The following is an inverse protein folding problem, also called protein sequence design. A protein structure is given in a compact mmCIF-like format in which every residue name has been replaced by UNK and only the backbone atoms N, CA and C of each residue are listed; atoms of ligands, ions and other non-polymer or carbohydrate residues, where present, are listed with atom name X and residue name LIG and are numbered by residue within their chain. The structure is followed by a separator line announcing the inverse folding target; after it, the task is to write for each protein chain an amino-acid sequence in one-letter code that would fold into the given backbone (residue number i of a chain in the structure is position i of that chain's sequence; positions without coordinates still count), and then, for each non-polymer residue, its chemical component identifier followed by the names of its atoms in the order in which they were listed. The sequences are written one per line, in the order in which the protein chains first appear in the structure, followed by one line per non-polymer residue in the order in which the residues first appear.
data_IF_344500047908
#
_entry.id   IF_344500047908
#
_cell.length_a   1.000
_cell.length_b   1.000
_cell.length_c   1.000
_cell.angle_alpha   90.00
_cell.angle_beta   90.00
_cell.angle_gamma   90.00
#
_symmetry.space_group_name_H-M   'P 1'
#
loop_
_entity.id
_entity.type
_entity.pdbx_description
1 polymer ?
#
# COMPACT_ATOMS: atom_id res chain seq x y z
N UNK A 1 -19.12 4.36 -23.25
CA UNK A 1 -18.63 4.50 -21.47
C UNK A 1 -17.14 3.66 -21.34
N UNK A 2 -16.51 4.87 -20.75
CA UNK A 2 -15.10 4.22 -20.29
C UNK A 2 -15.27 4.33 -18.56
N UNK A 3 -14.42 2.78 -18.30
CA UNK A 3 -14.59 2.29 -17.00
C UNK A 3 -12.78 2.60 -16.38
N UNK A 4 -13.19 3.07 -15.52
CA UNK A 4 -11.81 3.71 -14.56
C UNK A 4 -10.74 2.52 -14.26
N UNK A 5 -9.72 1.86 -14.82
CA UNK A 5 -8.63 1.17 -14.10
C UNK A 5 -9.24 0.56 -12.78
N UNK A 6 -9.08 -0.55 -12.56
CA UNK A 6 -8.85 -1.59 -11.39
C UNK A 6 -7.81 -0.84 -10.66
N UNK A 7 -7.88 -1.20 -9.50
CA UNK A 7 -6.74 -0.49 -8.42
C UNK A 7 -5.71 -1.40 -8.26
N UNK A 8 -6.09 -2.81 -8.62
CA UNK A 8 -4.81 -4.06 -8.58
C UNK A 8 -3.77 -3.19 -10.35
N UNK A 9 -4.26 -2.73 -11.62
CA UNK A 9 -3.62 -2.45 -12.49
C UNK A 9 -2.89 -0.80 -11.95
N UNK A 10 -3.97 -0.34 -11.69
CA UNK A 10 -2.88 1.26 -11.24
C UNK A 10 -1.43 0.94 -10.11
N UNK A 11 -2.49 0.60 -9.10
CA UNK A 11 -0.76 0.10 -8.73
C UNK A 11 0.12 -1.13 -9.44
N UNK A 12 -0.22 -2.01 -9.70
CA UNK A 12 0.89 -2.34 -10.60
C UNK A 12 1.55 -1.77 -11.54
N UNK A 13 1.08 -1.12 -12.58
CA UNK A 13 1.84 -0.20 -13.52
C UNK A 13 2.58 1.15 -12.87
N UNK A 14 2.36 1.35 -11.10
CA UNK A 14 2.84 2.29 -10.71
C UNK A 14 4.19 1.90 -9.32
N UNK A 15 3.65 0.33 -8.97
CA UNK A 15 4.59 -0.12 -8.20
C UNK A 15 5.97 -1.03 -8.93
N UNK A 16 5.96 -1.41 -9.61
CA UNK A 16 6.71 -1.78 -11.05
C UNK A 16 7.82 -1.07 -11.93
N UNK A 17 7.69 -0.06 -10.95
CA UNK A 17 8.52 1.13 -11.76
C UNK A 17 9.58 1.50 -10.91
N UNK A 18 9.27 1.15 -9.44
CA UNK A 18 10.07 1.25 -8.11
C UNK A 18 11.05 0.26 -8.27
N UNK A 19 12.61 0.52 -8.09
CA UNK A 19 14.19 0.04 -8.43
C UNK A 19 13.85 -1.33 -7.65
N UNK A 20 14.02 -2.24 -8.11
CA UNK A 20 14.01 -3.77 -7.43
C UNK A 20 12.92 -4.32 -6.87
N UNK A 21 11.56 -3.78 -7.59
CA UNK A 21 10.48 -4.83 -7.19
C UNK A 21 10.02 -5.36 -7.61
N UNK A 22 9.52 -6.91 -7.20
CA UNK A 22 8.67 -8.08 -7.73
C UNK A 22 7.44 -7.98 -7.16
N UNK A 23 6.28 -8.48 -8.16
CA UNK A 23 5.38 -8.77 -8.21
C UNK A 23 5.24 -10.28 -7.67
N UNK A 24 4.27 -10.55 -6.71
CA UNK A 24 3.80 -11.71 -5.95
C UNK A 24 2.88 -12.14 -5.40
N UNK A 25 2.37 -12.98 -5.40
CA UNK A 25 0.74 -13.66 -4.53
C UNK A 25 1.03 -13.99 -3.19
N UNK A 26 0.29 -13.42 -2.47
CA UNK A 26 0.11 -13.70 -1.09
C UNK A 26 -1.71 -14.08 -0.73
N UNK A 27 -1.38 -15.37 -0.35
CA UNK A 27 -3.06 -15.83 -0.22
C UNK A 27 -3.82 -15.49 -1.24
N UNK A 28 -3.30 -15.56 -2.64
CA UNK A 28 -4.38 -15.83 -4.03
C UNK A 28 -4.33 -13.58 -4.01
N UNK A 29 -3.24 -13.36 -3.60
CA UNK A 29 -3.67 -11.94 -3.81
C UNK A 29 -2.53 -10.88 -4.26
N UNK A 30 -2.77 -10.14 -5.16
CA UNK A 30 -1.15 -9.54 -4.99
C UNK A 30 -0.89 -8.81 -4.08
N UNK A 31 0.98 -8.78 -4.42
CA UNK A 31 1.43 -8.47 -3.09
C UNK A 31 3.15 -7.99 -4.10
N UNK A 32 3.64 -6.71 -3.45
CA UNK A 32 4.31 -6.38 -4.26
C UNK A 32 5.73 -5.67 -3.18
N UNK A 33 6.90 -6.61 -3.57
CA UNK A 33 8.19 -7.00 -2.58
C UNK A 33 9.39 -6.19 -3.38
N UNK A 34 9.86 -5.64 -1.76
CA UNK A 34 11.36 -4.93 -2.73
C UNK A 34 12.46 -5.83 -1.99
N UNK A 35 13.22 -6.35 -2.10
CA UNK A 35 14.62 -7.27 -0.85
C UNK A 35 13.67 -8.11 -0.05
N UNK A 36 12.90 -8.84 -0.71
CA UNK A 36 11.91 -10.32 -0.28
C UNK A 36 11.09 -9.73 0.36
N UNK A 37 10.61 -8.48 0.77
CA UNK A 37 9.65 -8.17 1.47
C UNK A 37 8.65 -6.78 1.09
N UNK A 38 7.20 -7.39 1.47
CA UNK A 38 6.07 -7.06 0.95
C UNK A 38 5.69 -5.48 1.38
N UNK A 39 6.16 -4.46 0.83
CA UNK A 39 5.79 -2.81 0.95
C UNK A 39 4.29 -2.64 0.48
N UNK A 40 3.80 -3.06 -0.31
CA UNK A 40 2.51 -3.25 -0.48
C UNK A 40 1.85 -4.26 -1.31
N UNK A 41 0.44 -4.58 -0.69
CA UNK A 41 -0.26 -5.44 -1.03
C UNK A 41 -1.76 -5.58 -1.09
N UNK A 42 -2.37 -6.67 -1.74
CA UNK A 42 -4.24 -5.85 -1.56
C UNK A 42 -4.43 -7.19 -0.46
N UNK A 43 -4.91 -6.88 0.49
CA UNK A 43 -5.42 -7.46 1.60
C UNK A 43 -6.66 -7.94 1.63
N UNK A 44 -6.64 -9.64 1.94
CA UNK A 44 -7.55 -10.63 2.20
C UNK A 44 -8.46 -10.53 3.10
N UNK A 45 -8.74 -9.25 3.84
CA UNK A 45 -9.48 -9.56 5.09
C UNK A 45 -11.26 -8.99 4.89
N UNK A 46 -12.11 -9.17 5.82
CA UNK A 46 -13.04 -9.05 5.51
C UNK A 46 -13.86 -7.68 6.47
N UNK A 47 -12.91 -7.02 7.03
CA UNK A 47 -12.91 -5.62 7.37
C UNK A 47 -12.34 -5.06 6.16
N UNK A 48 -11.68 -5.11 5.76
CA UNK A 48 -10.87 -4.34 4.35
C UNK A 48 -12.10 -3.80 3.44
N UNK A 49 -12.17 -2.93 3.19
CA UNK A 49 -12.93 -2.17 2.04
C UNK A 49 -12.17 -2.56 0.64
N UNK A 50 -13.17 -3.22 -0.49
CA UNK A 50 -13.12 -3.25 -1.83
C UNK A 50 -11.85 -2.52 -2.46
N UNK A 51 -10.85 -2.92 -2.96
CA UNK A 51 -9.73 -1.43 -3.88
C UNK A 51 -9.06 -1.00 -2.76
N UNK A 52 -8.76 -1.94 -1.25
CA UNK A 52 -8.13 -1.31 -0.50
C UNK A 52 -6.90 -1.83 -0.70
N UNK A 53 -5.76 -0.70 -0.47
CA UNK A 53 -4.27 -1.47 -0.76
C UNK A 53 -3.50 -1.15 0.83
N UNK A 54 -3.17 -2.07 1.18
CA UNK A 54 -1.96 -2.06 2.30
C UNK A 54 -0.91 -1.67 2.12
N UNK A 55 -0.20 -0.74 2.68
CA UNK A 55 1.38 -0.27 2.39
C UNK A 55 1.98 0.19 3.78
N UNK A 56 3.00 -0.56 3.73
CA UNK A 56 4.55 -0.50 4.99
C UNK A 56 4.55 1.22 5.50
N UNK A 57 4.45 1.90 6.48
CA UNK A 57 5.23 2.63 7.26
C UNK A 57 4.84 2.37 8.51
N UNK A 58 5.36 3.61 9.26
CA UNK A 58 5.25 3.77 11.07
C UNK A 58 4.16 3.99 11.59
N UNK A 59 3.58 3.54 12.36
CA UNK A 59 2.59 3.92 13.43
C UNK A 59 2.17 5.17 13.18
N UNK A 60 3.09 6.00 13.26
CA UNK A 60 3.20 7.18 13.52
C UNK A 60 3.11 7.92 12.17
N UNK A 61 3.82 7.43 10.86
CA UNK A 61 3.13 8.06 9.80
C UNK A 61 1.59 7.91 9.44
N UNK A 62 1.27 6.73 9.85
CA UNK A 62 0.04 6.21 9.55
C UNK A 62 -1.21 7.16 10.59
N UNK A 63 -1.11 7.39 11.91
CA UNK A 63 -1.98 7.90 12.23
C UNK A 63 -1.99 9.51 11.64
N UNK A 64 -0.82 9.67 11.62
CA UNK A 64 -0.53 11.68 10.64
C UNK A 64 -1.43 11.70 9.67
N UNK A 65 -1.45 10.27 8.19
CA UNK A 65 -2.32 9.76 7.27
C UNK A 65 -3.75 10.27 7.72
N UNK A 66 -3.66 9.48 7.98
CA UNK A 66 -5.24 9.17 8.76
C UNK A 66 -5.96 10.34 9.31
N UNK A 67 -5.66 11.26 10.11
CA UNK A 67 -6.08 12.43 10.51
C UNK A 67 -5.98 13.37 9.55
N UNK A 68 -5.25 13.59 8.73
CA UNK A 68 -5.08 14.75 7.42
C UNK A 68 -6.03 14.06 6.37
N UNK A 69 -6.30 12.84 6.04
CA UNK A 69 -7.19 12.71 5.13
C UNK A 69 -7.65 11.08 5.17
N UNK A 70 -9.09 11.01 5.79
CA UNK A 70 -9.46 10.05 6.79
C UNK A 70 -10.52 9.16 5.46
N UNK A 71 -10.52 10.23 4.62
CA UNK A 71 -11.50 9.91 3.35
C UNK A 71 -10.77 8.55 2.76
N UNK A 72 -9.06 8.80 2.75
CA UNK A 72 -8.65 7.93 1.73
C UNK A 72 -7.74 7.08 2.89
N UNK A 73 -7.41 7.30 3.95
CA UNK A 73 -6.69 6.29 4.87
C UNK A 73 -7.28 5.70 6.01
N UNK A 74 -7.14 4.02 6.50
CA UNK A 74 -7.81 3.48 7.52
C UNK A 74 -6.92 2.85 8.00
N UNK A 75 -7.48 2.22 9.00
CA UNK A 75 -6.89 1.01 9.35
C UNK A 75 -7.99 -0.09 10.13
N UNK A 76 -7.47 -1.34 10.20
CA UNK A 76 -8.66 -1.86 11.13
C UNK A 76 -8.03 -2.63 12.15
N UNK A 77 -8.66 -3.30 13.07
CA UNK A 77 -8.15 -3.78 14.25
C UNK A 77 -7.36 -4.87 14.33
N UNK A 78 -7.09 -5.45 12.78
CA UNK A 78 -6.16 -6.57 12.30
C UNK A 78 -5.13 -5.75 12.29
N UNK A 79 -4.48 -4.85 12.35
CA UNK A 79 -3.71 -4.24 11.29
C UNK A 79 -3.37 -3.18 12.25
N UNK A 80 -3.61 -3.02 13.16
CA UNK A 80 -3.41 -1.93 14.37
C UNK A 80 -2.00 -1.77 15.17
N UNK A 81 -1.59 -3.07 15.49
CA UNK A 81 -0.22 -3.20 16.06
C UNK A 81 1.09 -3.44 14.69
N UNK A 82 0.09 -3.53 13.27
CA UNK A 82 1.43 -3.48 12.58
C UNK A 82 1.76 -2.25 11.50
N UNK A 83 3.19 -2.04 11.45
CA UNK A 83 3.11 -0.32 10.68
C UNK A 83 2.77 -0.56 9.38
N UNK A 84 1.45 -0.60 9.04
CA UNK A 84 1.16 -0.43 7.79
C UNK A 84 0.19 0.66 7.80
N UNK A 85 -0.51 1.19 6.44
CA UNK A 85 -1.55 1.76 6.33
C UNK A 85 -3.27 1.05 5.66
N UNK A 86 -3.93 0.85 5.70
CA UNK A 86 -4.86 1.33 4.51
C UNK A 86 -5.00 2.07 3.84
N UNK A 87 -5.38 1.84 2.46
CA UNK A 87 -5.56 3.18 1.37
C UNK A 87 -6.39 2.54 0.46
N UNK A 88 -7.94 3.48 0.47
CA UNK A 88 -8.66 3.52 -0.78
C UNK A 88 -8.08 4.22 -2.21
N UNK A 89 -7.51 3.16 -2.87
CA UNK A 89 -7.07 3.37 -3.98
C UNK A 89 -8.20 4.65 -4.61
N UNK A 90 -9.42 4.32 -4.89
CA UNK A 90 -10.31 5.09 -6.21
C UNK A 90 -10.32 6.55 -5.49
N UNK A 91 -10.05 6.50 -4.17
CA UNK A 91 -10.04 8.05 -3.84
C UNK A 91 -9.17 8.71 -3.82
N UNK A 92 -7.64 7.97 -4.59
CA UNK A 92 -6.33 9.01 -5.00
C UNK A 92 -6.77 8.75 -6.15
N UNK A 93 -5.73 10.29 -6.08
CA UNK A 93 -5.08 10.68 -7.66
C UNK A 93 -3.62 9.98 -8.20
N UNK A 94 -2.89 9.69 -9.41
CA UNK A 94 -2.47 8.90 -9.46
C UNK A 94 -1.10 9.21 -8.87
N UNK A 95 -0.81 10.54 -8.83
CA UNK A 95 0.19 11.57 -8.17
C UNK A 95 0.59 11.01 -6.57
N UNK A 96 -0.70 11.11 -5.84
CA UNK A 96 -0.67 10.51 -4.27
C UNK A 96 -0.55 9.05 -4.31
N UNK A 97 -1.24 7.89 -5.25
CA UNK A 97 -0.93 6.97 -5.16
C UNK A 97 0.81 6.48 -5.45
N UNK A 98 1.30 7.26 -6.46
CA UNK A 98 2.60 7.27 -6.70
C UNK A 98 3.42 7.48 -5.58
N UNK A 99 3.28 8.50 -5.17
CA UNK A 99 3.63 9.26 -3.71
C UNK A 99 3.77 8.23 -2.29
N UNK A 100 2.49 7.69 -2.47
CA UNK A 100 2.16 6.48 -1.29
C UNK A 100 3.26 5.43 -1.55
N UNK A 101 3.11 4.65 -2.96
CA UNK A 101 3.91 3.85 -3.11
C UNK A 101 5.36 3.71 -2.72
N UNK A 102 5.83 4.77 -3.27
CA UNK A 102 7.10 5.12 -3.02
C UNK A 102 7.70 5.67 -1.46
N UNK A 103 7.02 5.70 -0.59
CA UNK A 103 7.30 6.27 0.90
C UNK A 103 7.28 4.41 1.67
N UNK A 104 6.06 3.38 0.70
CA UNK A 104 6.48 2.22 1.21
C UNK A 104 7.58 1.29 1.02
N UNK A 105 7.85 1.38 -0.33
CA UNK A 105 9.16 1.24 -0.51
C UNK A 105 10.39 1.82 -0.02
N UNK A 106 10.69 3.15 0.36
CA UNK A 106 11.50 3.53 0.82
C UNK A 106 11.49 3.05 2.73
N UNK A 107 10.16 3.50 3.23
CA UNK A 107 10.64 2.71 4.15
C UNK A 107 10.81 0.72 4.54
N UNK A 108 10.83 0.08 3.37
CA UNK A 108 11.51 -1.12 3.73
C UNK A 108 12.58 -0.99 3.50
N UNK A 109 12.91 -0.51 2.24
CA UNK A 109 14.46 -0.17 2.26
C UNK A 109 15.60 -0.01 2.91
N UNK A 110 14.87 1.31 3.63
CA UNK A 110 15.68 2.01 4.78
C UNK A 110 15.40 0.59 6.18
N UNK A 111 14.01 0.44 6.48
CA UNK A 111 14.75 -1.07 7.32
C UNK A 111 15.74 -2.21 6.76
N UNK A 112 15.64 -2.49 5.63
CA UNK A 112 17.05 -3.14 5.29
C UNK A 112 18.23 -3.11 5.78
N UNK A 113 18.39 -1.11 5.68
CA UNK A 113 19.65 -0.67 5.64
C UNK A 113 19.72 -0.95 6.90
N UNK A 114 19.09 -0.78 8.18
CA UNK A 114 19.66 -0.49 9.34
C UNK A 114 19.55 -1.69 10.28
N UNK A 115 20.20 -2.52 10.82
CA UNK A 115 21.37 -2.91 11.44
C UNK A 115 21.07 -3.16 12.74
#
# INVERSE_FOLDING_TARGET
MRMAPKPITRVRAMALKLPEVEEATTFGFPAFKVKGKAFAWFPKKKEVEDGSLGVRMSILEREHRIKAQPKIFYVTPHYMDYPAVLARVEKMTDKQLRELLESGHEFMTSQAKKR
#
